data_IF_510431352731
#
_entry.id   IF_510431352731
#
_cell.length_a   1.000
_cell.length_b   1.000
_cell.length_c   1.000
_cell.angle_alpha   90.00
_cell.angle_beta   90.00
_cell.angle_gamma   90.00
#
_symmetry.space_group_name_H-M   'P 1'
#
loop_
_entity.id
_entity.type
_entity.pdbx_description
1 polymer ?
#
# COMPACT_ATOMS: atom_id res chain seq x y z
N UNK A 1 -53.68 49.68 -12.44
CA UNK A 1 -52.37 49.30 -12.10
C UNK A 1 -52.37 47.96 -11.52
N UNK A 2 -51.97 46.86 -12.35
CA UNK A 2 -51.95 45.65 -11.30
C UNK A 2 -50.87 44.94 -11.40
N UNK A 3 -50.10 44.32 -10.50
CA UNK A 3 -48.95 43.75 -10.31
C UNK A 3 -48.42 42.55 -11.49
N UNK A 4 -47.39 42.60 -11.78
CA UNK A 4 -46.62 41.44 -12.41
C UNK A 4 -45.07 40.86 -11.79
N UNK A 5 -45.88 40.16 -10.65
CA UNK A 5 -44.71 39.43 -10.03
C UNK A 5 -44.07 38.26 -10.94
N UNK A 6 -42.89 38.62 -11.54
CA UNK A 6 -42.55 37.32 -11.98
C UNK A 6 -42.25 36.14 -10.97
N UNK A 7 -42.36 35.44 -11.14
CA UNK A 7 -41.93 34.50 -10.34
C UNK A 7 -40.41 33.86 -10.35
N UNK A 8 -39.27 34.06 -10.20
CA UNK A 8 -38.17 33.17 -9.84
C UNK A 8 -37.87 31.96 -10.52
N UNK A 9 -38.07 31.84 -11.77
CA UNK A 9 -37.56 30.18 -12.20
C UNK A 9 -36.04 29.19 -10.98
N UNK A 10 -36.94 28.51 -10.71
CA UNK A 10 -36.05 27.42 -9.86
C UNK A 10 -34.99 26.94 -11.08
N UNK A 11 -34.11 27.29 -11.28
CA UNK A 11 -32.40 26.56 -11.65
C UNK A 11 -32.49 25.29 -10.87
N UNK A 12 -33.31 24.30 -11.13
CA UNK A 12 -33.02 22.65 -10.48
C UNK A 12 -32.10 22.57 -11.54
N UNK A 13 -30.72 23.05 -10.60
CA UNK A 13 -29.68 22.39 -11.35
C UNK A 13 -29.49 21.26 -11.34
N UNK A 14 -30.21 20.30 -11.82
CA UNK A 14 -29.67 19.09 -12.90
C UNK A 14 -28.52 18.44 -12.79
N UNK A 15 -27.60 18.29 -11.37
CA UNK A 15 -26.59 17.61 -11.09
C UNK A 15 -26.81 16.05 -11.98
N UNK A 16 -26.47 16.48 -13.39
CA UNK A 16 -25.97 15.16 -14.65
C UNK A 16 -25.38 14.43 -13.85
N UNK A 17 -25.35 13.25 -13.11
CA UNK A 17 -24.86 12.14 -12.78
C UNK A 17 -24.01 12.03 -14.14
N UNK A 18 -22.79 12.67 -14.35
CA UNK A 18 -21.98 12.30 -15.56
C UNK A 18 -21.79 11.13 -15.64
N UNK A 19 -21.76 10.53 -16.68
CA UNK A 19 -21.86 8.96 -16.96
C UNK A 19 -20.56 8.40 -15.80
N UNK A 20 -21.20 7.55 -14.90
CA UNK A 20 -20.51 7.10 -14.41
C UNK A 20 -19.76 5.90 -14.79
N UNK A 21 -18.20 6.57 -15.37
CA UNK A 21 -17.16 6.02 -15.77
C UNK A 21 -16.72 4.65 -15.44
N UNK A 22 -17.38 3.69 -15.66
CA UNK A 22 -16.60 2.44 -15.19
C UNK A 22 -15.33 2.23 -14.87
N UNK A 23 -14.85 2.29 -13.81
CA UNK A 23 -13.64 2.72 -13.74
C UNK A 23 -12.96 0.95 -13.86
N UNK A 24 -12.76 0.84 -15.22
CA UNK A 24 -12.12 -0.84 -15.48
C UNK A 24 -10.71 -0.65 -14.80
N UNK A 25 -9.79 -1.87 -13.93
CA UNK A 25 -9.11 -1.24 -13.57
C UNK A 25 -8.09 -1.69 -14.98
N UNK A 26 -6.89 -0.61 -15.35
CA UNK A 26 -5.70 -0.79 -16.52
C UNK A 26 -4.95 -2.10 -16.40
N UNK A 27 -4.79 -2.72 -17.27
CA UNK A 27 -3.93 -3.81 -17.38
C UNK A 27 -2.86 -3.70 -16.67
N UNK A 28 -1.95 -2.38 -16.21
CA UNK A 28 -0.92 -1.95 -15.89
C UNK A 28 -1.34 -2.15 -14.25
N UNK A 29 -2.53 -1.79 -14.31
CA UNK A 29 -3.05 -1.36 -12.46
C UNK A 29 -2.57 -2.84 -11.98
N UNK A 30 -3.56 -3.85 -12.35
CA UNK A 30 -3.37 -5.59 -11.98
C UNK A 30 -2.09 -6.02 -12.07
N UNK A 31 -0.75 -5.87 -13.35
CA UNK A 31 0.41 -6.02 -12.86
C UNK A 31 1.12 -5.40 -11.73
N UNK A 32 0.49 -4.00 -11.57
CA UNK A 32 1.11 -3.15 -10.38
C UNK A 32 0.80 -3.92 -8.97
N UNK A 33 -0.59 -4.35 -9.05
CA UNK A 33 -1.27 -5.18 -8.08
C UNK A 33 -0.44 -6.46 -7.42
N UNK A 34 -0.21 -7.19 -8.69
CA UNK A 34 -0.35 -8.12 -8.76
C UNK A 34 1.76 -8.48 -7.87
N UNK A 35 2.55 -7.54 -8.40
CA UNK A 35 4.02 -7.00 -8.22
C UNK A 35 3.78 -6.69 -6.79
N UNK A 36 2.74 -5.81 -6.22
CA UNK A 36 2.76 -5.65 -5.03
C UNK A 36 2.53 -6.76 -3.94
N UNK A 37 1.46 -7.58 -4.57
CA UNK A 37 1.21 -8.78 -3.77
C UNK A 37 2.46 -9.74 -3.56
N UNK A 38 3.45 -9.55 -4.43
CA UNK A 38 4.50 -10.43 -4.08
C UNK A 38 5.31 -9.70 -3.35
N UNK A 39 5.46 -8.61 -3.42
CA UNK A 39 6.01 -7.55 -2.15
C UNK A 39 5.65 -7.91 -0.90
N UNK A 40 4.56 -8.32 -0.89
CA UNK A 40 4.09 -8.27 0.33
C UNK A 40 4.30 -9.64 0.89
N UNK A 41 4.15 -10.82 0.34
CA UNK A 41 4.70 -12.43 0.45
C UNK A 41 6.27 -12.18 1.02
N UNK A 42 7.33 -11.57 -0.11
CA UNK A 42 8.46 -10.99 0.44
C UNK A 42 8.45 -10.58 2.02
N UNK A 43 7.89 -9.63 1.65
CA UNK A 43 8.02 -8.64 3.16
C UNK A 43 7.60 -9.60 4.90
N UNK A 44 6.63 -9.98 4.33
CA UNK A 44 5.34 -10.64 5.86
C UNK A 44 6.33 -12.04 5.29
N UNK A 45 5.11 -12.71 4.90
CA UNK A 45 5.11 -14.20 4.94
C UNK A 45 6.63 -15.29 4.61
N UNK A 46 7.47 -14.44 3.78
CA UNK A 46 8.95 -15.26 4.15
C UNK A 46 9.51 -15.34 5.19
N UNK A 47 9.50 -14.28 6.08
CA UNK A 47 10.26 -13.82 7.31
C UNK A 47 9.70 -14.76 8.74
N UNK A 48 8.13 -14.35 8.46
CA UNK A 48 7.31 -15.28 9.22
C UNK A 48 7.62 -17.11 8.99
N UNK A 49 7.65 -17.37 8.40
CA UNK A 49 7.89 -18.59 8.11
C UNK A 49 9.42 -18.62 8.13
N UNK A 50 10.35 -18.13 7.78
CA UNK A 50 11.88 -18.39 8.42
C UNK A 50 11.73 -18.12 9.78
N UNK A 51 11.31 -16.91 10.62
CA UNK A 51 11.81 -16.87 12.06
C UNK A 51 10.51 -17.57 12.62
N UNK A 52 9.84 -17.74 12.28
CA UNK A 52 8.65 -18.70 12.75
C UNK A 52 8.05 -17.69 14.33
N UNK A 53 7.09 -18.21 15.00
CA UNK A 53 6.46 -17.47 15.82
C UNK A 53 7.10 -16.63 17.46
N UNK A 54 8.18 -17.42 17.22
CA UNK A 54 9.00 -16.70 18.53
C UNK A 54 10.22 -16.30 18.27
N UNK A 55 10.43 -15.64 17.04
CA UNK A 55 12.15 -15.30 16.85
C UNK A 55 13.19 -14.29 17.85
N UNK A 56 12.66 -14.14 18.55
CA UNK A 56 13.59 -13.31 19.59
C UNK A 56 14.70 -14.39 20.86
N UNK A 57 13.51 -14.98 20.84
CA UNK A 57 14.66 -15.95 21.84
C UNK A 57 15.40 -17.29 20.99
N UNK A 58 14.13 -17.88 19.70
CA UNK A 58 14.73 -19.18 19.43
C UNK A 58 15.34 -19.21 18.08
N UNK A 59 15.80 -17.75 17.58
CA UNK A 59 16.20 -17.73 16.05
C UNK A 59 17.65 -17.19 16.14
N UNK A 60 18.37 -18.48 15.19
CA UNK A 60 19.84 -17.34 15.16
C UNK A 60 20.37 -16.51 14.60
N UNK A 61 21.55 -15.75 14.75
CA UNK A 61 21.48 -14.62 14.17
C UNK A 61 21.58 -14.10 12.78
N UNK A 62 22.06 -15.13 12.14
CA UNK A 62 22.41 -15.09 10.49
C UNK A 62 20.65 -15.40 10.13
N UNK A 63 20.04 -16.03 10.74
CA UNK A 63 18.26 -16.05 10.08
C UNK A 63 17.68 -14.83 10.32
N UNK A 64 17.86 -14.15 11.08
CA UNK A 64 17.42 -12.84 11.37
C UNK A 64 17.83 -11.76 10.58
N UNK A 65 18.79 -12.01 9.86
CA UNK A 65 19.38 -10.85 8.97
C UNK A 65 18.64 -11.21 8.00
N UNK A 66 19.07 -12.29 7.51
CA UNK A 66 17.73 -13.57 6.41
C UNK A 66 16.60 -12.81 5.72
N UNK A 67 15.91 -12.80 6.91
CA UNK A 67 14.61 -12.45 7.35
C UNK A 67 14.72 -10.93 7.27
N UNK A 68 15.35 -9.94 7.68
CA UNK A 68 15.73 -8.65 7.18
C UNK A 68 15.55 -8.64 6.24
N UNK A 69 16.36 -9.11 5.32
CA UNK A 69 16.83 -8.85 3.99
C UNK A 69 15.58 -8.90 2.88
N UNK A 70 14.46 -9.94 3.40
CA UNK A 70 13.65 -10.36 2.79
C UNK A 70 12.48 -9.65 2.73
N UNK A 71 12.14 -8.89 4.19
CA UNK A 71 11.39 -7.51 4.62
C UNK A 71 11.82 -6.87 3.57
N UNK A 72 13.06 -6.46 3.78
CA UNK A 72 13.92 -4.78 2.62
C UNK A 72 13.47 -5.17 1.37
N UNK A 73 13.64 -6.37 0.62
CA UNK A 73 13.58 -6.00 -0.56
C UNK A 73 11.89 -6.42 -0.93
N UNK A 74 11.25 -6.99 -0.15
CA UNK A 74 9.77 -7.29 -0.10
C UNK A 74 9.63 -5.27 -0.01
N UNK A 75 9.47 -4.98 0.98
CA UNK A 75 9.06 -3.43 0.64
C UNK A 75 9.66 -2.51 -0.15
N UNK A 76 10.68 -3.11 -0.56
CA UNK A 76 11.51 -2.02 -2.02
C UNK A 76 10.74 -2.34 -3.38
N UNK A 77 10.47 -3.40 -3.39
CA UNK A 77 9.13 -3.94 -4.63
C UNK A 77 8.18 -3.86 -4.58
N UNK A 78 7.67 -3.57 -3.16
CA UNK A 78 6.41 -2.83 -3.05
C UNK A 78 6.25 -0.96 -2.83
N UNK A 79 6.93 -0.65 -2.71
CA UNK A 79 7.97 1.06 -3.06
C UNK A 79 7.61 1.30 -4.68
N UNK A 80 8.40 0.30 -5.15
CA UNK A 80 8.56 0.06 -6.75
C UNK A 80 7.28 -0.05 -7.57
N UNK A 81 6.49 -0.97 -7.09
CA UNK A 81 5.16 -1.03 -7.81
C UNK A 81 4.12 0.26 -7.30
N UNK A 82 4.41 0.67 -6.11
CA UNK A 82 3.51 1.91 -6.03
C UNK A 82 3.85 2.95 -6.61
N UNK A 83 5.28 3.07 -6.97
CA UNK A 83 5.88 4.32 -7.93
C UNK A 83 5.16 4.11 -9.27
N UNK A 84 5.74 2.71 -10.28
CA UNK A 84 4.84 2.36 -11.16
C UNK A 84 3.27 2.82 -11.32
N UNK A 85 2.77 2.84 -10.07
CA UNK A 85 1.28 3.11 -10.52
C UNK A 85 1.16 4.40 -10.01
N UNK A 86 1.81 5.81 -9.17
CA UNK A 86 1.55 6.58 -9.46
C UNK A 86 1.91 7.44 -10.35
N UNK A 87 3.25 7.04 -11.52
CA UNK A 87 3.93 7.24 -12.82
C UNK A 87 2.31 7.35 -13.40
N UNK A 88 1.78 5.91 -13.99
CA UNK A 88 0.65 5.75 -14.51
C UNK A 88 -0.71 5.85 -14.81
N UNK A 89 -1.34 5.88 -13.24
CA UNK A 89 -2.51 6.33 -13.47
C UNK A 89 -2.79 7.61 -12.42
N UNK A 90 -1.85 8.10 -12.23
CA UNK A 90 -1.58 9.62 -11.39
C UNK A 90 -2.84 9.85 -9.69
N UNK A 91 -3.09 8.38 -9.88
CA UNK A 91 -4.10 8.43 -8.79
C UNK A 91 -2.81 8.29 -7.61
N UNK A 92 -2.58 9.14 -6.80
CA UNK A 92 -2.02 9.26 -5.01
C UNK A 92 -2.95 8.21 -4.00
N UNK A 93 -4.09 8.23 -3.71
CA UNK A 93 -4.53 6.94 -3.41
C UNK A 93 -4.18 5.43 -3.45
N UNK A 94 -3.67 5.07 -4.61
CA UNK A 94 -3.12 3.71 -5.17
C UNK A 94 -1.97 3.81 -4.76
N UNK A 95 -0.76 5.12 -4.83
CA UNK A 95 0.28 4.85 -4.35
C UNK A 95 0.72 4.96 -2.58
N UNK A 96 -0.26 5.68 -1.64
CA UNK A 96 -0.47 5.46 -0.62
C UNK A 96 -0.67 3.85 -0.21
N UNK A 97 -2.08 3.55 -0.56
CA UNK A 97 -2.47 2.23 -0.39
C UNK A 97 -1.07 1.02 -0.57
N UNK A 98 -0.45 1.36 -1.59
CA UNK A 98 0.86 0.26 -1.36
C UNK A 98 2.21 1.11 -0.52
N UNK A 99 2.27 2.36 -0.63
CA UNK A 99 3.19 2.83 0.14
C UNK A 99 3.55 2.65 1.69
N UNK A 100 2.20 2.63 2.32
CA UNK A 100 2.07 2.45 3.74
C UNK A 100 2.04 0.99 4.22
N UNK A 101 2.01 0.08 3.72
CA UNK A 101 2.49 -1.44 4.30
C UNK A 101 3.77 -1.52 4.26
N UNK A 102 4.55 -1.17 2.54
CA UNK A 102 6.02 -1.35 2.77
C UNK A 102 6.72 -0.06 4.06
N UNK A 103 6.23 0.88 4.00
CA UNK A 103 6.71 1.42 5.69
C UNK A 103 7.01 0.49 7.01
N UNK A 104 5.65 0.28 7.01
CA UNK A 104 5.03 -0.52 8.19
C UNK A 104 6.32 -1.71 8.22
N UNK A 105 6.03 -2.73 7.16
CA UNK A 105 6.96 -3.67 7.08
C UNK A 105 8.67 -3.35 7.55
N UNK A 106 8.99 -2.32 6.56
CA UNK A 106 10.14 -2.21 6.57
C UNK A 106 10.77 -1.73 8.26
N UNK A 107 9.72 -0.78 8.99
CA UNK A 107 10.20 -0.26 10.17
C UNK A 107 9.94 -1.41 11.22
N UNK A 108 8.90 -2.33 11.40
CA UNK A 108 8.98 -3.65 12.33
C UNK A 108 10.17 -4.55 11.86
N UNK A 109 10.32 -4.54 10.68
CA UNK A 109 11.90 -5.54 10.30
C UNK A 109 13.10 -5.24 10.97
N UNK A 110 13.08 -3.75 11.50
CA UNK A 110 14.66 -3.15 11.64
C UNK A 110 14.02 -3.24 13.01
N UNK A 111 12.87 -2.74 13.48
CA UNK A 111 12.93 -2.77 14.82
C UNK A 111 13.16 -4.06 15.38
N UNK A 112 12.49 -5.33 15.14
CA UNK A 112 12.82 -6.43 15.52
C UNK A 112 14.17 -6.87 15.55
N UNK A 113 15.15 -6.39 14.66
CA UNK A 113 16.53 -7.14 14.46
C UNK A 113 17.14 -6.53 15.20
N UNK A 114 16.84 -5.34 15.22
CA UNK A 114 17.31 -4.00 16.35
C UNK A 114 17.55 -4.72 18.07
N UNK A 115 16.23 -4.55 18.56
CA UNK A 115 16.01 -5.53 19.39
C UNK A 115 16.32 -6.74 19.91
N UNK A 116 16.40 -7.73 19.01
CA UNK A 116 17.32 -9.14 18.74
C UNK A 116 19.12 -8.72 18.98
N UNK A 117 19.65 -7.87 18.50
CA UNK A 117 20.61 -7.22 18.59
C UNK A 117 21.13 -6.58 19.65
N UNK A 118 20.37 -6.12 20.53
CA UNK A 118 20.50 -5.49 21.68
C UNK A 118 20.42 -6.15 22.79
N UNK A 119 18.98 -6.90 23.29
CA UNK A 119 18.47 -7.42 24.04
C UNK A 119 18.66 -9.05 24.10
N UNK A 120 18.39 -9.77 23.28
CA UNK A 120 18.57 -10.84 22.67
C UNK A 120 19.89 -11.97 23.01
N UNK A 121 20.63 -11.33 23.78
CA UNK A 121 21.61 -12.27 24.35
C UNK A 121 20.86 -13.48 25.67
#
# INVERSE_FOLDING_TARGET
MSAHATPPVQHEEQRVRGPVRRLQPSRGTVVALGIWVLGLVLAGLVPMFLLGYNPYESAPNGRIAVGLAFTLVGSLVMVFSAYLLYRKSGSIGAAILAFVPSFVFATFGILMTTMKTLYGA
#
